data_IF_570403844421
#
_entry.id   IF_570403844421
#
_cell.length_a   1.000
_cell.length_b   1.000
_cell.length_c   1.000
_cell.angle_alpha   90.00
_cell.angle_beta   90.00
_cell.angle_gamma   90.00
#
_symmetry.space_group_name_H-M   'P 1'
#
loop_
_entity.id
_entity.type
_entity.pdbx_description
1 polymer ?
#
# COMPACT_ATOMS: atom_id res chain seq x y z
N UNK A 1 -12.97 5.19 26.50
CA UNK A 1 -12.11 4.18 26.15
C UNK A 1 -10.96 3.55 26.45
N UNK A 2 -11.30 2.91 27.31
CA UNK A 2 -9.19 2.47 27.78
C UNK A 2 -8.67 1.19 26.62
N UNK A 3 -7.29 1.07 27.54
CA UNK A 3 -6.68 -0.49 26.35
C UNK A 3 -5.36 -0.87 27.85
N UNK A 4 -5.84 -2.32 27.36
CA UNK A 4 -4.93 -3.35 28.77
C UNK A 4 -4.44 -4.77 27.98
N UNK A 5 -3.06 -4.38 28.69
CA UNK A 5 -2.78 -5.74 28.34
C UNK A 5 -2.99 -6.89 29.52
N UNK A 6 -3.65 -8.13 28.77
CA UNK A 6 -3.97 -9.21 29.54
C UNK A 6 -3.13 -10.56 29.40
N UNK A 7 -3.10 -11.33 30.00
CA UNK A 7 -2.55 -12.83 29.30
C UNK A 7 -3.28 -13.87 28.89
N UNK A 8 -2.51 -14.39 28.02
CA UNK A 8 -3.44 -15.09 27.23
C UNK A 8 -4.16 -16.50 28.07
N UNK A 9 -3.61 -16.70 28.99
CA UNK A 9 -3.49 -17.98 30.31
C UNK A 9 -4.54 -17.50 31.24
N UNK A 10 -4.66 -16.01 31.51
CA UNK A 10 -5.36 -15.56 32.77
C UNK A 10 -6.26 -14.34 31.93
N UNK A 11 -6.93 -14.08 30.85
CA UNK A 11 -7.87 -13.27 30.73
C UNK A 11 -8.46 -12.06 31.20
N UNK A 12 -8.67 -12.59 32.51
CA UNK A 12 -9.21 -12.17 33.63
C UNK A 12 -8.65 -10.81 33.90
N UNK A 13 -7.08 -10.92 33.87
CA UNK A 13 -6.08 -10.18 34.87
C UNK A 13 -5.64 -9.64 33.81
N UNK A 14 -6.24 -7.80 33.85
CA UNK A 14 -5.43 -7.26 33.22
C UNK A 14 -4.87 -6.05 33.75
N UNK A 15 -3.47 -5.53 32.92
CA UNK A 15 -2.65 -4.35 33.10
C UNK A 15 -2.63 -2.78 32.18
N UNK A 16 -3.28 -2.06 32.99
CA UNK A 16 -3.06 -0.58 32.02
C UNK A 16 -1.54 -0.55 30.97
N UNK A 17 -2.06 0.06 29.87
CA UNK A 17 -0.39 0.40 29.37
C UNK A 17 0.65 0.58 29.89
N UNK A 18 1.30 -0.05 30.04
CA UNK A 18 2.97 0.79 30.38
C UNK A 18 3.53 1.07 29.13
N UNK A 19 4.51 2.02 29.14
CA UNK A 19 5.26 2.58 27.86
C UNK A 19 6.48 1.62 27.60
N UNK A 20 6.18 0.73 26.55
CA UNK A 20 7.12 0.27 25.94
C UNK A 20 7.25 -0.04 24.29
N UNK A 21 8.49 0.03 23.90
CA UNK A 21 8.79 -0.88 22.36
C UNK A 21 8.45 -2.16 21.81
N UNK A 22 8.96 -3.48 23.34
CA UNK A 22 8.96 -4.14 22.79
C UNK A 22 8.03 -5.34 23.00
N UNK A 23 7.47 -6.25 22.33
CA UNK A 23 6.39 -6.52 22.20
C UNK A 23 6.33 -7.88 22.93
N UNK A 24 4.82 -7.32 24.02
CA UNK A 24 4.52 -8.64 25.51
C UNK A 24 4.23 -10.06 24.33
N UNK A 25 5.13 -11.19 24.62
CA UNK A 25 4.89 -12.08 24.26
C UNK A 25 3.74 -12.89 25.44
N UNK A 26 2.89 -13.84 24.18
CA UNK A 26 1.61 -14.43 25.22
C UNK A 26 0.73 -13.47 25.66
N UNK A 27 0.51 -12.00 24.94
CA UNK A 27 -0.60 -11.06 25.55
C UNK A 27 -1.32 -11.07 24.98
N UNK A 28 -2.67 -10.62 24.88
CA UNK A 28 -3.88 -9.77 24.67
C UNK A 28 -3.85 -8.50 25.06
N UNK A 29 -4.49 -7.88 23.93
CA UNK A 29 -4.77 -6.35 24.02
C UNK A 29 -6.25 -6.35 24.22
N UNK A 30 -6.82 -5.72 25.34
CA UNK A 30 -8.22 -5.25 25.67
C UNK A 30 -8.58 -4.01 25.44
N UNK A 31 -9.57 -3.83 25.35
CA UNK A 31 -9.85 -2.23 24.66
C UNK A 31 -11.59 -2.08 25.20
N UNK A 32 -11.57 -1.41 26.32
CA UNK A 32 -12.69 -1.33 27.51
C UNK A 32 -13.48 0.17 26.73
N UNK A 33 -14.98 0.08 26.68
CA UNK A 33 -15.72 1.15 26.92
C UNK A 33 -16.92 1.04 27.46
N UNK A 34 -17.38 2.27 27.80
CA UNK A 34 -18.73 2.35 28.44
C UNK A 34 -19.29 3.34 27.39
N UNK A 35 -19.02 3.96 26.42
CA UNK A 35 -19.70 4.88 25.38
C UNK A 35 -20.18 4.67 23.95
N UNK A 36 -21.09 4.36 23.66
CA UNK A 36 -21.45 4.76 21.74
C UNK A 36 -20.96 3.56 20.82
N UNK A 37 -20.97 2.45 21.54
CA UNK A 37 -21.18 0.98 20.38
C UNK A 37 -22.53 0.63 20.00
N UNK A 38 -22.35 0.94 18.67
CA UNK A 38 -23.94 0.54 18.28
C UNK A 38 -24.42 -1.13 18.36
N UNK A 39 -25.31 -1.19 18.94
CA UNK A 39 -25.89 -2.14 19.95
C UNK A 39 -25.59 -2.62 20.90
N UNK A 40 -24.83 -1.99 21.91
CA UNK A 40 -24.87 -2.38 23.27
C UNK A 40 -25.76 -1.40 23.72
N UNK A 41 -26.25 -1.34 24.97
CA UNK A 41 -26.82 -0.52 26.26
C UNK A 41 -25.66 0.51 26.73
N UNK A 42 -26.58 1.66 26.63
CA UNK A 42 -25.65 2.78 27.68
C UNK A 42 -25.32 2.12 28.75
N UNK A 43 -24.24 2.28 29.38
CA UNK A 43 -23.58 2.22 30.82
C UNK A 43 -23.29 0.59 30.56
N UNK A 44 -23.19 -0.35 30.11
CA UNK A 44 -22.65 -1.69 29.76
C UNK A 44 -21.23 -1.43 29.73
N UNK A 45 -20.03 -1.95 30.37
CA UNK A 45 -18.43 -1.94 30.04
C UNK A 45 -18.51 -2.87 28.70
N UNK A 46 -18.27 -2.77 27.93
CA UNK A 46 -18.35 -3.84 27.02
C UNK A 46 -16.30 -3.60 26.59
N UNK A 47 -15.70 -4.82 26.55
CA UNK A 47 -14.48 -5.54 26.24
C UNK A 47 -13.89 -6.07 25.25
N UNK A 48 -13.13 -5.48 24.41
CA UNK A 48 -12.99 -6.33 23.27
C UNK A 48 -11.63 -6.65 23.05
N UNK A 49 -11.04 -7.82 22.70
CA UNK A 49 -9.87 -8.51 22.83
C UNK A 49 -9.57 -8.97 21.52
N UNK A 50 -8.30 -8.00 21.44
CA UNK A 50 -7.02 -8.55 20.11
C UNK A 50 -6.20 -9.17 20.45
N UNK A 51 -6.31 -10.34 19.98
CA UNK A 51 -5.53 -11.73 20.60
C UNK A 51 -4.76 -12.04 19.11
N UNK A 52 -3.05 -12.45 19.95
CA UNK A 52 -2.03 -12.39 18.97
C UNK A 52 -1.89 -13.85 18.72
N UNK A 53 -2.35 -14.96 17.69
CA UNK A 53 -1.79 -15.88 17.22
C UNK A 53 -0.69 -15.66 16.22
N UNK A 54 0.75 -15.97 17.16
CA UNK A 54 1.78 -16.33 16.36
C UNK A 54 1.80 -18.01 15.76
N UNK A 55 1.21 -18.34 13.99
CA UNK A 55 1.64 -19.31 13.64
C UNK A 55 3.21 -18.87 13.03
N UNK A 56 4.30 -20.04 14.17
CA UNK A 56 5.50 -20.12 13.41
C UNK A 56 5.69 -20.35 12.06
N UNK A 57 6.84 -19.63 11.53
CA UNK A 57 6.91 -19.94 10.13
C UNK A 57 7.83 -21.23 10.53
N UNK A 58 7.06 -21.86 9.00
CA UNK A 58 8.19 -22.94 9.14
C UNK A 58 9.60 -23.63 8.65
N UNK A 59 10.22 -24.17 9.36
CA UNK A 59 11.60 -23.91 9.80
C UNK A 59 12.80 -23.41 8.44
N UNK A 60 12.14 -23.58 7.56
CA UNK A 60 12.86 -23.15 6.52
C UNK A 60 12.57 -21.83 5.93
N UNK A 61 11.70 -21.17 6.24
CA UNK A 61 11.82 -19.74 6.04
C UNK A 61 12.79 -18.51 6.80
N UNK A 62 13.76 -17.97 6.00
CA UNK A 62 14.76 -17.06 7.07
C UNK A 62 13.75 -15.62 7.25
N UNK A 63 13.03 -15.63 6.30
CA UNK A 63 11.96 -14.53 6.66
C UNK A 63 11.33 -14.56 7.55
N UNK A 64 11.64 -13.28 8.18
CA UNK A 64 10.54 -12.22 9.18
C UNK A 64 9.24 -11.65 8.43
N UNK A 65 9.12 -12.18 7.09
CA UNK A 65 7.49 -11.29 6.45
C UNK A 65 6.80 -12.46 6.24
N UNK A 66 7.45 -13.75 6.81
CA UNK A 66 6.20 -14.72 6.76
C UNK A 66 5.18 -15.27 7.65
N UNK A 67 5.48 -14.32 8.97
CA UNK A 67 4.71 -14.11 9.99
C UNK A 67 3.55 -14.20 9.81
N UNK A 68 2.49 -15.15 9.79
CA UNK A 68 1.10 -15.30 9.64
C UNK A 68 0.49 -14.79 11.29
N UNK A 69 0.21 -13.30 11.49
CA UNK A 69 -0.17 -13.42 12.68
C UNK A 69 -1.92 -13.03 12.71
N UNK A 70 -2.17 -13.83 12.98
CA UNK A 70 -4.30 -13.52 13.43
C UNK A 70 -4.30 -12.80 14.49
N UNK A 71 -4.74 -11.96 13.89
CA UNK A 71 -5.96 -11.01 14.77
C UNK A 71 -7.09 -11.01 14.50
N UNK A 72 -7.76 -11.68 15.94
CA UNK A 72 -9.16 -11.34 15.80
C UNK A 72 -9.93 -10.17 16.68
N UNK A 73 -10.82 -9.13 16.50
CA UNK A 73 -11.59 -8.92 17.22
C UNK A 73 -12.69 -9.75 18.29
N UNK A 74 -12.33 -9.78 18.94
CA UNK A 74 -13.19 -10.47 19.80
C UNK A 74 -14.38 -9.64 20.90
N UNK A 75 -15.77 -9.95 21.04
CA UNK A 75 -16.52 -9.26 22.13
C UNK A 75 -16.42 -10.25 23.32
N UNK A 76 -15.90 -9.92 24.21
CA UNK A 76 -15.55 -10.48 26.16
C UNK A 76 -16.59 -9.87 26.73
N UNK A 77 -17.81 -11.16 27.09
CA UNK A 77 -18.71 -10.64 27.83
C UNK A 77 -18.57 -9.94 29.33
N UNK A 78 -19.39 -9.00 29.50
CA UNK A 78 -18.42 -8.88 31.02
C UNK A 78 -18.58 -9.57 32.50
N UNK A 79 -18.81 -10.83 32.31
CA UNK A 79 -18.84 -11.69 33.37
C UNK A 79 -17.93 -12.91 33.19
N UNK A 80 -17.53 -12.83 34.33
CA UNK A 80 -16.34 -14.21 34.83
C UNK A 80 -16.86 -16.04 34.09
N UNK A 81 -18.20 -15.98 34.20
CA UNK A 81 -18.21 -17.38 34.24
C UNK A 81 -19.05 -17.49 32.32
N UNK A 82 -19.12 -16.38 31.51
CA UNK A 82 -19.25 -16.66 30.08
C UNK A 82 -18.57 -17.48 29.43
N UNK A 83 -18.30 -18.47 29.01
CA UNK A 83 -17.76 -19.19 27.63
C UNK A 83 -17.64 -18.09 26.27
N UNK A 84 -16.02 -17.77 26.00
CA UNK A 84 -16.31 -17.15 24.23
C UNK A 84 -16.82 -18.09 23.31
N UNK A 85 -17.68 -17.24 23.07
CA UNK A 85 -18.33 -17.57 21.96
C UNK A 85 -17.61 -16.60 20.47
N UNK A 86 -17.19 -17.70 19.60
CA UNK A 86 -16.58 -17.02 18.13
C UNK A 86 -17.89 -16.71 17.48
N UNK A 87 -19.12 -16.71 17.66
CA UNK A 87 -19.84 -16.22 16.61
C UNK A 87 -20.83 -15.34 16.41
N UNK A 88 -20.39 -13.98 17.43
CA UNK A 88 -21.31 -12.53 17.48
C UNK A 88 -19.70 -11.92 17.02
N UNK A 89 -20.71 -11.66 15.29
CA UNK A 89 -19.98 -10.62 14.85
C UNK A 89 -19.72 -9.13 15.56
N UNK A 90 -18.78 -8.39 16.42
CA UNK A 90 -19.46 -7.49 17.18
C UNK A 90 -20.02 -5.91 16.86
N UNK A 91 -19.57 -5.91 15.59
CA UNK A 91 -19.37 -4.65 15.09
C UNK A 91 -19.40 -4.98 13.61
N UNK A 92 -20.61 -4.05 13.24
CA UNK A 92 -20.42 -3.84 11.06
C UNK A 92 -19.16 -3.54 10.85
N UNK A 93 -18.63 -3.53 9.80
CA UNK A 93 -17.39 -3.42 9.28
C UNK A 93 -17.07 -1.79 9.78
N UNK A 94 -18.44 -0.69 9.54
CA UNK A 94 -17.45 0.77 9.50
C UNK A 94 -17.33 1.14 11.22
N UNK A 95 -18.27 0.56 11.55
CA UNK A 95 -17.95 0.66 13.16
C UNK A 95 -16.80 0.23 13.40
N UNK A 96 -16.35 -1.06 13.12
CA UNK A 96 -15.04 -1.49 13.54
C UNK A 96 -14.14 -0.93 13.55
N UNK A 97 -14.22 -0.28 12.49
CA UNK A 97 -12.60 0.76 11.86
C UNK A 97 -12.71 2.38 12.32
N UNK A 98 -14.12 2.67 12.54
CA UNK A 98 -14.26 3.77 13.50
C UNK A 98 -13.79 3.27 14.90
N UNK A 99 -13.80 2.05 15.77
CA UNK A 99 -13.54 2.15 16.87
C UNK A 99 -12.12 1.44 17.13
N UNK A 100 -11.41 0.79 15.76
CA UNK A 100 -10.11 0.75 15.97
C UNK A 100 -9.08 1.88 15.50
N UNK A 101 -9.55 3.24 15.13
CA UNK A 101 -9.45 4.44 14.43
C UNK A 101 -9.02 4.95 16.10
N UNK A 102 -9.98 4.99 16.63
CA UNK A 102 -10.24 5.73 18.21
C UNK A 102 -9.02 4.52 19.11
N UNK A 103 -8.93 3.53 19.17
CA UNK A 103 -8.12 2.84 19.79
C UNK A 103 -6.94 3.02 19.99
N UNK A 104 -6.47 3.26 18.44
CA UNK A 104 -5.24 3.27 17.62
C UNK A 104 -4.29 4.92 18.09
N UNK A 105 -5.22 6.04 18.25
CA UNK A 105 -4.87 7.07 18.71
C UNK A 105 -4.75 7.10 20.37
N UNK A 106 -5.42 6.33 21.17
CA UNK A 106 -5.62 6.66 22.60
C UNK A 106 -4.01 5.04 22.83
N UNK A 107 -3.48 4.80 21.86
CA UNK A 107 -2.25 3.80 21.50
C UNK A 107 -1.43 4.55 21.06
N UNK A 108 -1.40 5.42 20.30
CA UNK A 108 -0.40 6.34 19.92
C UNK A 108 -0.26 7.64 21.28
N UNK A 109 -1.01 8.17 22.24
CA UNK A 109 -1.29 9.13 23.26
C UNK A 109 -0.41 8.29 24.60
N UNK A 110 -0.40 7.21 24.90
CA UNK A 110 -0.38 6.17 25.68
C UNK A 110 1.76 6.24 25.28
N UNK A 111 1.92 6.26 24.39
CA UNK A 111 3.44 5.83 23.58
C UNK A 111 3.45 4.47 23.45
N UNK A 112 2.62 3.44 23.58
CA UNK A 112 2.78 2.12 23.19
C UNK A 112 2.80 1.97 21.99
N UNK A 113 4.02 1.51 21.06
CA UNK A 113 4.44 0.89 19.75
C UNK A 113 3.76 -0.68 20.07
N UNK A 114 3.99 -1.17 20.64
CA UNK A 114 3.13 -2.84 20.38
C UNK A 114 1.62 -2.88 20.15
N UNK A 115 0.81 -2.00 20.98
CA UNK A 115 -0.44 -1.25 21.04
C UNK A 115 -0.94 -0.97 19.61
N UNK A 116 -0.11 0.27 19.42
CA UNK A 116 -0.51 1.08 17.48
C UNK A 116 -0.15 -0.24 16.58
N UNK A 117 0.66 -1.24 16.90
CA UNK A 117 0.75 -2.72 15.58
C UNK A 117 -0.18 -3.16 15.64
N UNK A 118 -0.41 -3.92 17.05
CA UNK A 118 -1.83 -4.43 17.09
C UNK A 118 -3.05 -4.24 16.55
N UNK A 119 -3.49 -3.25 16.91
CA UNK A 119 -4.56 -2.29 16.68
C UNK A 119 -4.53 -2.17 15.13
N UNK A 120 -3.16 -1.50 14.20
CA UNK A 120 -3.34 -1.46 12.90
C UNK A 120 -3.25 -2.58 12.27
N UNK A 121 -2.62 -3.97 12.74
CA UNK A 121 -2.75 -5.33 12.44
C UNK A 121 -4.68 -5.81 12.36
N UNK A 122 -4.90 -5.19 13.47
CA UNK A 122 -6.22 -5.88 13.37
C UNK A 122 -7.09 -5.27 12.75
N UNK A 123 -7.04 -3.93 12.25
CA UNK A 123 -7.74 -2.75 11.10
C UNK A 123 -7.03 -3.59 9.57
N UNK A 124 -5.92 -4.10 9.29
CA UNK A 124 -5.77 -4.47 8.06
C UNK A 124 -6.92 -6.08 7.71
N UNK A 125 -7.31 -6.61 8.17
CA UNK A 125 -7.78 -7.84 8.68
C UNK A 125 -9.51 -7.45 8.56
N UNK A 126 -10.28 -6.50 8.35
CA UNK A 126 -11.59 -5.86 8.19
C UNK A 126 -11.56 -6.11 6.60
N UNK A 127 -12.54 -7.19 6.73
CA UNK A 127 -13.64 -7.22 5.16
C UNK A 127 -13.68 -5.59 4.49
N UNK A 128 -12.92 -5.55 3.44
CA UNK A 128 -12.52 -4.38 2.57
C UNK A 128 -13.33 -4.34 1.19
N UNK A 129 -14.87 -4.09 1.24
CA UNK A 129 -15.90 -3.95 0.24
C UNK A 129 -15.31 -3.22 -1.11
N UNK A 130 -16.10 -3.40 -1.95
CA UNK A 130 -16.37 -2.56 -3.33
C UNK A 130 -17.51 -1.87 -3.04
N UNK A 131 -17.97 -0.33 -2.98
CA UNK A 131 -18.70 0.31 -2.70
C UNK A 131 -18.93 1.40 -2.13
N UNK A 132 -19.59 2.76 -2.39
CA UNK A 132 -19.40 3.71 -1.68
C UNK A 132 -19.19 4.13 -0.17
N UNK A 133 -19.65 3.09 0.53
CA UNK A 133 -19.53 3.37 1.65
C UNK A 133 -18.02 2.72 2.14
N UNK A 134 -17.51 1.57 1.29
CA UNK A 134 -16.11 0.94 1.37
C UNK A 134 -15.20 1.90 1.18
N UNK A 135 -15.74 2.98 0.51
CA UNK A 135 -14.49 3.62 -0.02
C UNK A 135 -14.19 4.75 1.06
N UNK A 136 -15.14 5.18 1.82
CA UNK A 136 -14.95 5.85 3.31
C UNK A 136 -14.17 4.74 4.21
N UNK A 137 -14.51 3.57 4.36
CA UNK A 137 -13.60 2.67 5.30
C UNK A 137 -11.88 2.41 5.00
N UNK A 138 -12.21 2.26 3.46
CA UNK A 138 -10.54 2.20 3.13
C UNK A 138 -9.90 3.18 3.52
N UNK A 139 -10.44 4.45 2.74
CA UNK A 139 -9.23 5.96 3.14
C UNK A 139 -9.59 5.64 5.14
N UNK A 140 -9.84 5.60 5.50
CA UNK A 140 -10.06 5.63 7.24
C UNK A 140 -9.23 4.73 7.56
N UNK A 141 -8.83 3.16 7.08
CA UNK A 141 -7.63 2.31 7.11
C UNK A 141 -6.28 2.62 6.89
N UNK A 142 -6.32 3.66 5.66
CA UNK A 142 -4.85 4.31 5.00
C UNK A 142 -4.66 5.03 5.99
N UNK A 143 -5.45 5.98 6.31
CA UNK A 143 -5.09 7.40 7.33
C UNK A 143 -4.85 6.67 8.38
N UNK A 144 -5.16 5.14 9.54
CA UNK A 144 -4.97 4.78 10.35
C UNK A 144 -3.24 4.22 10.33
N UNK A 145 -3.06 3.91 8.97
CA UNK A 145 -1.72 2.96 8.81
C UNK A 145 -0.62 4.38 8.73
N UNK A 146 -1.00 5.54 8.24
CA UNK A 146 -0.22 6.63 8.00
C UNK A 146 0.40 6.51 9.35
N UNK A 147 -0.77 6.93 10.22
CA UNK A 147 -0.73 7.45 11.52
C UNK A 147 0.41 6.25 12.47
N UNK A 148 0.15 5.05 12.21
CA UNK A 148 0.86 4.18 12.89
C UNK A 148 2.46 4.45 12.38
N UNK A 149 2.19 4.13 11.18
CA UNK A 149 3.84 4.42 10.60
C UNK A 149 4.42 5.69 10.87
N UNK A 150 4.13 6.56 11.16
CA UNK A 150 4.69 8.24 11.61
C UNK A 150 4.55 7.83 12.92
N UNK A 151 3.88 7.34 13.97
CA UNK A 151 4.26 7.23 15.42
C UNK A 151 5.70 6.43 15.61
N UNK A 152 5.68 5.12 14.73
CA UNK A 152 6.60 4.00 14.50
C UNK A 152 7.97 4.69 13.87
N UNK A 153 8.54 5.24 13.11
CA UNK A 153 9.55 6.40 13.06
C UNK A 153 9.74 6.99 14.39
N UNK A 154 8.42 7.89 15.14
CA UNK A 154 8.79 8.65 16.36
C UNK A 154 9.40 7.74 17.31
N UNK A 155 8.15 6.73 17.60
CA UNK A 155 8.97 6.04 19.08
C UNK A 155 10.47 5.42 18.71
N UNK A 156 10.86 4.64 17.36
CA UNK A 156 12.00 4.34 17.47
C UNK A 156 13.31 5.01 17.79
N UNK A 157 13.04 6.62 16.83
CA UNK A 157 13.90 7.55 15.96
C UNK A 157 13.74 9.01 16.83
N UNK A 158 12.94 9.73 15.75
CA UNK A 158 12.76 11.28 16.19
C UNK A 158 11.65 10.91 14.90
N UNK A 159 10.34 12.33 15.25
CA UNK A 159 9.20 12.16 14.88
C UNK A 159 9.97 12.69 12.92
N UNK A 160 8.55 11.87 11.81
CA UNK A 160 8.78 12.48 10.59
C UNK A 160 9.08 13.31 10.24
N UNK A 161 8.17 14.18 10.82
CA UNK A 161 8.90 15.88 10.34
C UNK A 161 10.49 16.44 10.67
N UNK A 162 10.95 15.83 11.54
CA UNK A 162 12.34 15.92 11.50
C UNK A 162 13.16 15.67 10.19
N UNK A 163 12.95 14.15 9.76
CA UNK A 163 12.73 13.86 8.09
C UNK A 163 12.94 14.92 6.96
N UNK A 164 10.70 15.27 7.21
CA UNK A 164 10.66 16.07 6.11
C UNK A 164 11.33 17.10 6.14
N UNK A 165 12.02 17.69 6.69
CA UNK A 165 12.67 19.19 6.79
C UNK A 165 13.66 19.43 6.26
N UNK A 166 14.64 18.21 6.33
CA UNK A 166 15.80 18.22 5.17
C UNK A 166 15.78 16.99 4.11
N UNK A 167 14.39 16.57 3.94
CA UNK A 167 14.25 15.34 2.77
C UNK A 167 14.58 15.96 1.42
N UNK A 168 15.73 15.32 0.52
CA UNK A 168 17.03 16.25 -0.34
C UNK A 168 18.02 16.26 0.18
N UNK A 169 18.58 16.33 1.32
CA UNK A 169 19.92 16.82 2.16
C UNK A 169 20.66 15.24 2.07
N UNK A 170 21.52 15.00 1.29
CA UNK A 170 22.24 13.37 1.37
C UNK A 170 22.94 13.30 2.79
N UNK A 171 23.62 14.07 3.28
CA UNK A 171 24.10 13.67 4.50
C UNK A 171 23.43 13.40 5.29
N UNK A 172 22.10 14.28 6.20
CA UNK A 172 21.02 14.40 6.86
C UNK A 172 20.29 13.51 6.71
N UNK A 173 19.86 12.93 5.49
CA UNK A 173 18.85 12.01 5.36
C UNK A 173 19.43 10.74 5.36
N UNK A 174 20.79 10.34 4.96
CA UNK A 174 21.58 9.27 5.46
C UNK A 174 22.09 8.79 6.87
N UNK A 175 22.30 9.63 7.54
CA UNK A 175 22.44 9.75 9.26
C UNK A 175 20.99 9.37 9.79
N UNK A 176 20.05 10.15 9.38
CA UNK A 176 18.48 9.45 9.83
C UNK A 176 18.44 8.30 9.53
N UNK A 177 18.20 7.75 8.20
CA UNK A 177 18.46 6.40 8.02
C UNK A 177 18.92 5.74 8.49
N UNK A 178 20.25 5.37 8.51
CA UNK A 178 21.04 4.59 9.40
C UNK A 178 20.60 4.46 11.02
N UNK A 179 20.57 5.64 11.34
CA UNK A 179 19.98 5.21 12.46
C UNK A 179 18.83 4.83 13.40
N UNK A 180 17.30 4.94 12.30
CA UNK A 180 16.51 4.75 12.06
C UNK A 180 16.63 2.89 12.01
N UNK A 181 17.38 2.81 10.84
CA UNK A 181 17.27 1.31 10.58
C UNK A 181 18.56 0.85 11.37
N UNK A 182 19.34 1.24 11.82
CA UNK A 182 19.60 0.23 13.41
C UNK A 182 18.96 0.02 14.55
N UNK A 183 18.05 0.87 14.67
CA UNK A 183 17.16 1.04 15.79
C UNK A 183 15.61 0.08 15.66
N UNK A 184 15.48 -0.27 14.09
CA UNK A 184 14.94 -1.09 13.75
C UNK A 184 15.15 -2.23 13.57
N UNK A 185 16.22 -2.75 13.31
CA UNK A 185 17.20 -4.12 13.42
C UNK A 185 17.57 -4.75 14.57
N UNK A 186 17.28 -3.62 15.55
CA UNK A 186 18.14 -3.87 17.02
C UNK A 186 16.33 -4.62 18.17
N UNK A 187 15.41 -4.10 17.57
CA UNK A 187 13.85 -4.76 18.04
C UNK A 187 14.04 -5.81 17.78
N UNK A 188 13.00 -7.22 18.89
CA UNK A 188 12.66 -8.34 18.33
C UNK A 188 12.28 -8.70 17.04
N UNK A 189 12.31 -10.04 16.87
CA UNK A 189 12.07 -10.60 15.62
C UNK A 189 10.42 -10.11 15.01
N UNK A 190 9.47 -9.94 16.22
CA UNK A 190 7.93 -10.19 16.10
C UNK A 190 7.71 -8.87 15.63
N UNK A 191 7.91 -7.50 16.41
CA UNK A 191 8.21 -6.39 16.18
C UNK A 191 8.80 -6.11 15.09
N UNK A 192 9.97 -6.17 14.42
CA UNK A 192 10.38 -6.14 13.24
C UNK A 192 9.74 -6.47 12.20
N UNK A 193 8.86 -8.05 12.09
CA UNK A 193 8.07 -8.42 11.58
C UNK A 193 6.92 -7.26 10.64
N UNK A 194 6.22 -6.57 11.85
CA UNK A 194 5.17 -5.82 12.38
C UNK A 194 5.68 -4.24 11.50
N UNK A 195 7.00 -3.73 11.44
CA UNK A 195 7.07 -2.55 11.36
C UNK A 195 7.32 -2.66 9.45
N UNK A 196 8.21 -4.13 9.58
CA UNK A 196 8.62 -3.76 8.15
C UNK A 196 7.08 -3.75 7.13
N UNK A 197 6.29 -4.98 7.43
CA UNK A 197 5.09 -4.76 7.07
C UNK A 197 4.36 -3.71 6.80
N UNK A 198 4.58 -3.09 7.96
CA UNK A 198 3.63 -1.62 8.20
C UNK A 198 3.83 -0.60 7.17
N UNK A 199 5.26 -0.26 7.07
CA UNK A 199 6.36 0.30 6.01
C UNK A 199 6.05 0.30 4.71
N UNK A 200 6.17 -1.26 4.42
CA UNK A 200 5.46 -1.51 3.20
C UNK A 200 4.26 -1.39 2.81
N UNK A 201 3.39 -1.64 3.46
CA UNK A 201 2.10 -1.20 3.23
C UNK A 201 1.69 0.23 2.97
N UNK A 202 2.52 1.52 3.64
CA UNK A 202 2.52 2.48 4.17
C UNK A 202 3.12 3.41 2.42
N UNK A 203 4.44 2.69 1.78
CA UNK A 203 4.30 3.20 0.69
C UNK A 203 3.31 2.89 -0.04
N UNK A 204 2.62 1.65 -0.04
CA UNK A 204 1.40 1.35 -1.32
C UNK A 204 0.62 2.51 -0.82
N UNK A 205 -0.06 2.99 0.05
CA UNK A 205 -1.15 4.12 0.49
C UNK A 205 -0.37 5.28 -0.08
N UNK A 206 0.59 5.73 -0.16
CA UNK A 206 1.33 6.99 -0.88
C UNK A 206 0.72 6.65 -2.05
N UNK A 207 0.95 5.54 -2.93
CA UNK A 207 0.74 5.44 -4.29
C UNK A 207 -0.94 5.29 -4.74
N UNK A 208 -1.44 4.70 -3.71
CA UNK A 208 -3.00 4.60 -3.72
C UNK A 208 -3.64 5.70 -3.58
N UNK A 209 -3.38 6.62 -3.29
CA UNK A 209 -3.68 7.76 -3.62
C UNK A 209 -3.19 8.80 -4.80
N UNK A 210 -2.50 8.58 -5.56
CA UNK A 210 -2.25 9.30 -6.56
C UNK A 210 -2.94 10.49 -7.46
N UNK A 211 -3.67 10.88 -6.53
CA UNK A 211 -4.74 12.00 -6.80
C UNK A 211 -3.64 12.98 -6.39
N UNK A 212 -3.92 13.89 -7.06
CA UNK A 212 -2.68 15.22 -7.33
C UNK A 212 -3.21 16.33 -5.73
N UNK A 213 -4.28 15.49 -5.04
CA UNK A 213 -4.95 16.76 -3.86
C UNK A 213 -4.28 15.79 -2.41
N UNK A 214 -3.20 15.13 -2.80
CA UNK A 214 -2.76 15.00 -1.22
C UNK A 214 -1.26 15.58 -1.07
N UNK A 215 -0.88 15.61 0.54
CA UNK A 215 0.04 16.64 0.65
C UNK A 215 1.49 16.29 0.47
N UNK A 216 2.39 17.34 0.02
CA UNK A 216 3.70 16.93 -0.76
C UNK A 216 4.44 16.24 0.62
N UNK A 217 4.00 16.59 1.78
CA UNK A 217 4.41 15.63 2.77
C UNK A 217 4.94 14.81 2.68
N UNK A 218 3.76 13.59 2.39
CA UNK A 218 3.58 12.07 2.12
C UNK A 218 4.44 11.48 1.40
N UNK A 219 4.94 12.16 0.30
CA UNK A 219 5.89 11.96 -0.42
C UNK A 219 7.02 10.96 -0.38
N UNK A 220 7.71 12.28 0.95
CA UNK A 220 8.93 12.26 1.98
C UNK A 220 8.91 11.18 2.46
N UNK A 221 7.85 10.72 3.58
CA UNK A 221 7.11 9.97 4.31
C UNK A 221 7.46 8.64 3.49
N UNK A 222 7.17 8.19 2.29
CA UNK A 222 7.33 7.04 1.41
C UNK A 222 8.48 6.72 0.80
N UNK A 223 9.26 7.38 0.70
CA UNK A 223 10.80 8.11 0.05
C UNK A 223 11.37 7.03 1.38
N UNK A 224 11.16 8.08 2.86
CA UNK A 224 12.16 7.03 3.97
C UNK A 224 11.65 6.06 4.26
N UNK A 225 10.37 5.69 4.25
CA UNK A 225 10.26 3.98 4.49
C UNK A 225 10.59 3.13 3.38
N UNK A 226 10.96 3.39 2.29
CA UNK A 226 11.37 2.84 0.93
C UNK A 226 12.86 2.69 1.32
N UNK A 227 13.40 3.85 1.85
CA UNK A 227 15.12 3.98 2.17
C UNK A 227 15.29 2.97 3.60
N UNK A 228 15.02 3.21 4.27
CA UNK A 228 14.66 2.11 5.85
C UNK A 228 14.74 0.95 4.89
N UNK A 229 13.75 0.49 4.23
CA UNK A 229 13.64 -0.90 4.02
C UNK A 229 14.76 -1.59 3.43
N UNK A 230 15.82 -0.98 2.86
CA UNK A 230 16.65 -1.05 2.05
C UNK A 230 17.96 -1.55 3.01
N UNK A 231 17.98 -1.27 3.99
CA UNK A 231 18.99 -1.81 4.75
C UNK A 231 18.36 -3.12 5.84
N UNK A 232 16.81 -3.42 5.69
CA UNK A 232 16.49 -5.06 6.13
C UNK A 232 17.02 -5.97 4.62
N UNK A 233 17.87 -6.96 5.61
CA UNK A 233 18.25 -7.97 4.34
C UNK A 233 17.59 -8.32 3.20
N UNK A 234 16.41 -8.85 4.05
CA UNK A 234 15.13 -9.64 2.58
C UNK A 234 14.68 -8.75 1.79
N UNK A 235 14.81 -7.48 2.30
CA UNK A 235 14.70 -6.11 1.51
C UNK A 235 15.02 -5.29 0.28
N UNK A 236 16.71 -6.09 0.54
CA UNK A 236 17.70 -5.72 -0.13
C UNK A 236 17.53 -6.08 -1.91
N UNK A 237 17.11 -6.75 -2.27
CA UNK A 237 16.84 -7.42 -3.36
C UNK A 237 15.46 -7.38 -3.81
N UNK A 238 14.78 -7.01 -3.00
CA UNK A 238 13.32 -7.15 -3.56
C UNK A 238 12.90 -5.85 -4.91
N UNK A 239 12.75 -6.03 -5.75
CA UNK A 239 12.40 -5.53 -7.20
C UNK A 239 11.22 -4.15 -6.51
N UNK A 240 10.57 -5.27 -6.49
CA UNK A 240 9.61 -3.94 -6.08
C UNK A 240 9.14 -2.74 -5.29
N UNK A 241 10.09 -2.92 -3.92
CA UNK A 241 10.41 -2.10 -3.26
C UNK A 241 11.11 -0.91 -4.06
N UNK A 242 12.36 -1.01 -5.20
CA UNK A 242 12.90 -0.40 -5.53
C UNK A 242 12.20 0.62 -6.88
N UNK A 243 11.46 -0.64 -7.75
CA UNK A 243 10.95 0.16 -8.78
C UNK A 243 9.97 1.40 -7.92
N UNK A 244 8.95 1.19 -7.10
CA UNK A 244 7.98 2.19 -6.26
C UNK A 244 8.47 2.99 -5.36
N UNK A 245 9.82 3.10 -5.09
CA UNK A 245 10.86 4.07 -4.05
C UNK A 245 11.27 4.94 -5.42
N UNK A 246 11.82 4.57 -6.74
CA UNK A 246 12.27 5.47 -8.20
C UNK A 246 10.46 6.36 -8.66
N UNK A 247 9.23 5.56 -8.43
CA UNK A 247 8.51 6.06 -9.03
C UNK A 247 7.62 7.12 -7.97
N UNK A 248 7.88 6.90 -6.34
CA UNK A 248 7.86 7.89 -6.02
C UNK A 248 8.51 9.04 -5.89
N UNK A 249 9.89 9.07 -5.87
CA UNK A 249 10.76 10.08 -6.20
C UNK A 249 10.51 11.14 -7.54
N UNK A 250 10.20 10.16 -8.54
CA UNK A 250 9.64 11.21 -9.93
C UNK A 250 8.71 11.49 -9.85
N UNK A 251 7.42 11.12 -9.05
CA UNK A 251 6.37 11.78 -9.02
C UNK A 251 6.60 12.68 -8.32
N UNK A 252 7.18 12.92 -6.87
CA UNK A 252 7.62 14.42 -6.07
C UNK A 252 8.12 15.06 -6.83
N UNK A 253 9.28 15.04 -8.06
CA UNK A 253 9.69 15.78 -8.48
C UNK A 253 8.81 16.24 -9.57
N UNK A 254 7.74 15.78 -10.16
CA UNK A 254 6.88 16.57 -11.11
C UNK A 254 5.86 17.23 -9.87
N UNK A 255 5.21 16.79 -9.01
CA UNK A 255 4.85 17.32 -7.95
C UNK A 255 5.33 18.88 -7.36
N UNK A 256 6.56 19.18 -7.49
CA UNK A 256 7.62 19.86 -7.20
C UNK A 256 7.65 20.91 -8.12
N UNK A 257 7.72 20.24 -9.40
CA UNK A 257 8.03 21.61 -10.76
C UNK A 257 6.17 22.17 -11.01
N UNK A 258 4.86 21.31 -10.60
CA UNK A 258 3.62 21.87 -10.85
C UNK A 258 3.35 22.80 -9.81
N UNK A 259 4.10 22.78 -8.47
CA UNK A 259 3.63 23.80 -7.35
C UNK A 259 4.93 24.88 -7.61
N UNK A 260 5.91 24.50 -8.11
CA UNK A 260 7.10 25.82 -8.46
C UNK A 260 7.63 26.04 -9.57
N UNK A 261 6.74 26.56 -10.09
CA UNK A 261 7.32 26.36 -11.98
C UNK A 261 8.24 27.37 -12.44
N UNK A 262 9.44 27.92 -11.22
CA UNK A 262 10.43 28.15 -11.42
C UNK A 262 12.05 27.54 -10.91
N UNK A 263 12.83 26.81 -11.48
CA UNK A 263 13.48 26.09 -10.85
C UNK A 263 14.93 27.10 -10.20
N UNK A 264 14.31 28.97 -9.95
CA UNK A 264 15.41 29.69 -9.97
C UNK A 264 16.32 29.69 -8.66
N UNK A 265 15.87 28.88 -7.63
CA UNK A 265 16.31 28.62 -6.50
C UNK A 265 18.10 27.96 -6.32
N UNK A 266 18.90 28.29 -6.38
CA UNK A 266 20.62 27.64 -6.08
C UNK A 266 20.30 26.04 -5.54
N UNK A 267 19.26 25.98 -5.12
CA UNK A 267 19.26 24.54 -4.74
C UNK A 267 17.70 24.03 -4.95
N UNK A 268 18.15 23.72 -6.53
CA UNK A 268 16.34 22.56 -7.31
C UNK A 268 16.37 21.54 -6.82
N UNK A 269 15.37 21.49 -5.73
CA UNK A 269 14.99 20.23 -4.98
C UNK A 269 14.28 18.92 -6.29
N UNK A 270 13.74 19.27 -7.08
CA UNK A 270 12.83 18.87 -7.89
C UNK A 270 13.97 18.00 -9.27
N UNK A 271 15.48 18.62 -9.16
CA UNK A 271 16.41 17.96 -9.82
C UNK A 271 17.27 17.32 -9.12
N UNK A 272 17.17 17.00 -7.64
CA UNK A 272 17.72 16.52 -6.68
C UNK A 272 16.52 15.17 -6.56
N UNK A 273 15.10 15.49 -7.02
CA UNK A 273 14.54 14.04 -6.77
C UNK A 273 14.34 13.12 -7.91
N UNK A 274 14.93 13.81 -9.07
CA UNK A 274 15.04 13.44 -10.37
C UNK A 274 16.42 12.28 -10.45
N UNK A 275 17.59 13.17 -9.53
CA UNK A 275 18.67 11.91 -9.34
C UNK A 275 18.35 11.13 -8.33
N UNK A 276 17.63 11.51 -7.36
CA UNK A 276 17.26 10.03 -6.72
C UNK A 276 16.53 9.00 -6.87
N UNK A 277 15.75 9.16 -7.66
CA UNK A 277 14.76 8.20 -8.87
C UNK A 277 15.59 7.81 -9.49
N UNK A 278 16.18 8.33 -10.40
CA UNK A 278 17.47 7.91 -11.60
C UNK A 278 18.61 6.87 -10.61
N UNK A 279 19.07 7.05 -9.48
CA UNK A 279 19.77 6.14 -8.78
C UNK A 279 19.00 4.28 -7.87
N UNK A 280 17.90 4.88 -7.95
CA UNK A 280 17.05 3.56 -7.61
C UNK A 280 16.66 3.22 -8.63
N UNK A 281 15.71 3.49 -9.53
CA UNK A 281 15.74 2.47 -11.10
C UNK A 281 17.18 2.10 -11.29
N UNK A 282 18.43 2.52 -11.13
CA UNK A 282 19.55 1.63 -11.41
C UNK A 282 20.17 0.83 -10.67
N UNK A 283 19.68 0.96 -9.09
CA UNK A 283 19.82 0.27 -8.25
C UNK A 283 19.38 -1.22 -8.32
N UNK A 284 17.46 -0.80 -9.00
CA UNK A 284 16.62 -2.22 -9.52
C UNK A 284 17.56 -2.93 -10.45
N UNK A 285 17.76 -1.94 -11.43
CA UNK A 285 18.85 -2.84 -12.56
C UNK A 285 19.87 -3.84 -12.45
N UNK A 286 20.89 -3.07 -11.35
CA UNK A 286 22.25 -3.93 -11.26
C UNK A 286 21.23 -4.86 -9.74
N UNK A 287 20.03 -4.88 -9.58
CA UNK A 287 19.39 -6.27 -8.43
C UNK A 287 18.60 -7.61 -9.57
N UNK A 288 18.49 -6.65 -10.42
CA UNK A 288 17.85 -7.51 -12.05
C UNK A 288 19.23 -8.33 -12.82
N UNK A 289 20.19 -7.33 -12.81
CA UNK A 289 21.67 -8.01 -13.34
C UNK A 289 22.07 -9.29 -12.24
N UNK A 290 21.69 -9.59 -11.08
CA UNK A 290 22.53 -10.20 -10.23
C UNK A 290 21.35 -11.21 -9.79
N UNK A 291 20.33 -11.02 -10.60
CA UNK A 291 19.31 -12.66 -10.41
C UNK A 291 19.86 -13.66 -11.34
N UNK A 292 19.80 -15.30 -10.22
CA UNK A 292 20.37 -16.16 -10.77
C UNK A 292 19.10 -16.67 -11.38
N UNK A 293 17.95 -17.12 -11.01
CA UNK A 293 16.54 -17.02 -11.07
C UNK A 293 15.92 -17.22 -12.39
N UNK A 294 14.85 -17.66 -13.14
CA UNK A 294 14.24 -17.15 -14.51
C UNK A 294 13.53 -15.80 -13.90
N UNK A 295 14.01 -14.76 -14.74
CA UNK A 295 13.27 -13.58 -14.16
C UNK A 295 11.96 -13.42 -14.80
N UNK A 296 11.07 -12.67 -14.41
CA UNK A 296 9.44 -12.66 -14.86
C UNK A 296 9.82 -11.63 -15.42
N UNK A 297 8.92 -11.28 -16.86
CA UNK A 297 8.87 -10.39 -17.63
C UNK A 297 8.42 -8.90 -17.65
N UNK A 298 7.17 -9.02 -16.30
CA UNK A 298 6.76 -7.45 -15.81
C UNK A 298 8.00 -7.36 -14.76
N UNK A 299 8.97 -7.50 -14.21
CA UNK A 299 9.65 -7.21 -13.67
C UNK A 299 10.87 -6.32 -14.77
N UNK A 300 11.19 -6.87 -15.79
CA UNK A 300 12.19 -5.82 -16.58
C UNK A 300 10.81 -4.48 -17.45
N UNK A 301 9.68 -4.93 -17.49
CA UNK A 301 8.87 -4.06 -17.97
C UNK A 301 8.73 -2.92 -16.63
N UNK A 302 8.30 -2.92 -15.67
CA UNK A 302 8.65 -1.55 -14.04
C UNK A 302 10.10 -1.39 -14.78
N UNK A 303 11.03 -1.57 -14.62
CA UNK A 303 12.46 -0.87 -15.04
C UNK A 303 12.72 -0.28 -15.98
N UNK A 304 11.56 -0.84 -17.68
CA UNK A 304 12.05 0.24 -18.57
C UNK A 304 10.68 1.37 -18.70
N UNK A 305 10.09 1.32 -17.82
CA UNK A 305 8.86 1.78 -17.53
C UNK A 305 9.17 2.92 -16.75
N UNK A 306 9.53 3.08 -15.53
CA UNK A 306 10.75 3.61 -14.89
C UNK A 306 11.43 4.97 -15.41
N UNK A 307 12.56 4.27 -16.09
CA UNK A 307 13.14 4.83 -16.71
C UNK A 307 12.63 5.94 -17.77
N UNK A 308 11.80 5.59 -18.62
CA UNK A 308 11.39 6.05 -19.97
C UNK A 308 10.29 7.07 -19.24
N UNK A 309 9.37 6.82 -18.19
CA UNK A 309 8.76 8.00 -17.65
C UNK A 309 9.39 8.94 -16.21
N UNK A 310 10.68 8.44 -15.80
CA UNK A 310 11.95 9.60 -15.43
C UNK A 310 12.16 10.14 -16.53
N UNK A 311 13.09 9.80 -17.84
CA UNK A 311 14.23 10.94 -18.52
C UNK A 311 13.09 11.17 -19.74
N UNK A 312 11.95 10.78 -20.06
CA UNK A 312 11.21 11.86 -20.92
C UNK A 312 10.40 12.12 -19.67
N UNK A 313 9.97 13.08 -19.16
CA UNK A 313 9.45 13.93 -18.14
C UNK A 313 8.79 15.28 -18.94
N UNK A 314 7.70 15.43 -18.89
CA UNK A 314 7.64 16.63 -19.76
C UNK A 314 8.29 18.07 -19.03
N UNK A 315 8.20 17.97 -17.38
CA UNK A 315 9.16 18.72 -16.70
C UNK A 315 10.52 19.07 -16.68
N UNK A 316 11.10 18.05 -17.02
CA UNK A 316 12.94 18.00 -17.51
C UNK A 316 13.18 19.52 -18.26
N UNK A 317 12.01 20.12 -19.09
CA UNK A 317 13.11 21.41 -19.83
C UNK A 317 13.02 22.20 -18.96
N UNK A 318 11.81 22.26 -17.85
CA UNK A 318 11.76 23.06 -17.21
C UNK A 318 13.08 23.30 -16.13
N UNK A 319 13.20 22.32 -15.25
CA UNK A 319 14.28 21.74 -14.88
C UNK A 319 15.63 22.32 -15.15
N UNK A 320 15.68 22.30 -16.43
CA UNK A 320 16.84 22.30 -17.28
C UNK A 320 17.16 23.47 -17.31
N UNK A 321 16.54 24.78 -16.74
CA UNK A 321 16.48 25.97 -16.76
C UNK A 321 17.14 26.28 -15.06
N UNK A 322 17.88 27.37 -14.81
CA UNK A 322 18.78 27.53 -13.73
C UNK A 322 19.27 27.11 -12.86
N UNK A 323 19.37 26.29 -11.48
CA UNK A 323 20.42 25.91 -10.81
C UNK A 323 20.20 24.02 -10.78
N UNK A 324 19.11 23.82 -11.57
CA UNK A 324 18.57 22.11 -11.74
C UNK A 324 19.33 21.78 -12.84
N UNK A 325 20.01 22.77 -13.93
CA UNK A 325 20.99 22.03 -15.00
C UNK A 325 21.90 21.51 -14.27
N UNK A 326 22.79 21.74 -13.61
CA UNK A 326 24.07 21.89 -13.03
C UNK A 326 24.05 20.48 -12.28
N UNK A 327 23.02 19.60 -11.95
CA UNK A 327 22.24 18.75 -11.31
C UNK A 327 22.35 17.17 -11.72
N UNK A 328 21.13 18.22 -13.00
CA UNK A 328 20.80 16.95 -13.58
C UNK A 328 21.61 16.59 -14.66
N UNK A 329 22.41 17.51 -15.41
CA UNK A 329 23.78 17.03 -16.39
C UNK A 329 22.66 17.02 -17.77
N UNK A 330 23.82 17.46 -18.78
CA UNK A 330 23.33 17.75 -20.15
C UNK A 330 22.59 16.92 -20.71
N UNK A 331 21.94 17.51 -21.61
CA UNK A 331 20.99 16.60 -22.43
C UNK A 331 21.91 15.30 -23.13
N UNK A 332 22.85 15.67 -22.98
CA UNK A 332 23.89 14.74 -23.72
C UNK A 332 24.07 12.94 -23.00
N UNK A 333 24.60 14.15 -21.51
CA UNK A 333 24.74 13.15 -20.49
C UNK A 333 23.87 12.31 -19.72
N UNK A 334 22.37 12.27 -20.13
CA UNK A 334 21.22 12.38 -19.96
C UNK A 334 20.74 11.40 -20.90
N UNK A 335 20.82 11.48 -22.12
CA UNK A 335 20.84 10.69 -23.55
C UNK A 335 22.19 9.25 -22.59
N UNK A 336 22.85 9.45 -22.48
CA UNK A 336 23.63 8.24 -22.25
C UNK A 336 23.71 7.61 -20.85
N UNK A 337 22.97 7.99 -20.09
CA UNK A 337 22.08 7.19 -19.28
C UNK A 337 20.96 6.37 -19.38
N UNK A 338 20.16 6.99 -20.60
CA UNK A 338 19.09 6.35 -21.51
C UNK A 338 19.60 5.04 -22.51
N UNK A 339 20.70 5.39 -22.68
CA UNK A 339 21.19 3.90 -23.50
C UNK A 339 22.08 2.88 -22.75
N UNK A 340 22.36 3.43 -21.45
CA UNK A 340 23.29 2.54 -20.79
C UNK A 340 21.64 1.74 -20.21
N UNK A 341 20.50 2.34 -19.63
CA UNK A 341 19.09 1.89 -19.06
C UNK A 341 19.36 0.34 -20.10
N UNK A 342 19.08 0.96 -21.44
CA UNK A 342 18.54 0.08 -22.66
C UNK A 342 19.53 -1.13 -23.33
N UNK A 343 21.04 -0.79 -23.00
CA UNK A 343 21.64 -2.51 -22.96
C UNK A 343 21.42 -2.88 -22.37
N UNK A 344 20.98 -2.43 -20.70
CA UNK A 344 20.81 -3.45 -19.46
C UNK A 344 19.68 -4.00 -19.68
N UNK A 345 18.68 -3.67 -20.24
CA UNK A 345 17.49 -4.34 -20.86
C UNK A 345 17.57 -5.41 -21.86
N UNK A 346 18.12 -4.91 -22.84
CA UNK A 346 18.62 -5.64 -23.69
C UNK A 346 19.38 -6.92 -23.03
N UNK A 347 20.47 -7.16 -22.45
CA UNK A 347 21.11 -7.81 -21.91
C UNK A 347 20.27 -9.18 -21.21
N UNK A 348 19.75 -8.64 -20.39
CA UNK A 348 18.70 -9.12 -19.41
C UNK A 348 17.28 -9.65 -20.18
N UNK A 349 17.50 -9.25 -21.40
CA UNK A 349 16.22 -9.78 -22.73
C UNK A 349 17.25 -10.91 -22.91
N UNK A 350 17.81 -11.12 -23.75
CA UNK A 350 18.76 -12.01 -23.75
C UNK A 350 19.53 -13.04 -23.06
N UNK A 351 19.57 -12.84 -21.95
CA UNK A 351 19.93 -14.00 -20.81
C UNK A 351 18.77 -14.88 -20.73
N UNK A 352 17.18 -14.10 -20.47
CA UNK A 352 16.34 -14.43 -19.30
C UNK A 352 15.44 -15.25 -20.55
N UNK A 353 15.23 -14.46 -21.84
CA UNK A 353 14.49 -14.23 -22.65
C UNK A 353 14.47 -14.81 -24.12
N UNK A 354 15.55 -15.56 -24.47
CA UNK A 354 16.28 -15.56 -25.78
C UNK A 354 15.06 -16.18 -26.84
N UNK A 355 14.30 -16.45 -26.53
CA UNK A 355 13.25 -16.72 -27.87
C UNK A 355 11.72 -15.26 -28.18
N UNK A 356 12.58 -14.48 -27.07
CA UNK A 356 11.63 -13.06 -27.64
C UNK A 356 12.94 -12.17 -27.71
N UNK A 357 14.05 -12.33 -28.32
CA UNK A 357 14.84 -11.59 -28.66
C UNK A 357 15.04 -10.39 -30.05
N UNK A 358 13.87 -10.36 -30.30
CA UNK A 358 13.34 -9.48 -31.33
C UNK A 358 11.69 -9.03 -31.27
N UNK A 359 11.30 -8.60 -30.46
CA UNK A 359 9.97 -8.20 -30.20
C UNK A 359 9.31 -7.16 -31.22
N UNK A 360 8.69 -7.22 -31.91
CA UNK A 360 8.33 -5.75 -32.65
C UNK A 360 7.35 -4.69 -31.82
N UNK A 361 7.55 -3.19 -31.86
CA UNK A 361 7.16 -2.46 -30.87
C UNK A 361 5.36 -2.82 -30.98
N UNK A 362 5.06 -3.43 -31.66
CA UNK A 362 3.28 -3.85 -31.42
C UNK A 362 3.39 -5.17 -30.45
N UNK A 363 4.06 -6.27 -30.56
CA UNK A 363 4.44 -7.08 -29.53
C UNK A 363 4.13 -6.83 -28.35
N UNK A 364 5.69 -5.61 -28.05
CA UNK A 364 5.67 -5.16 -26.46
C UNK A 364 4.28 -4.09 -26.37
N UNK A 365 3.81 -3.12 -27.54
CA UNK A 365 2.58 -2.53 -27.14
C UNK A 365 1.46 -3.26 -26.41
N UNK A 366 1.31 -4.72 -27.27
CA UNK A 366 0.07 -5.18 -27.07
C UNK A 366 0.17 -6.19 -25.70
N UNK A 367 1.46 -6.52 -25.77
CA UNK A 367 1.75 -7.50 -24.11
C UNK A 367 1.82 -6.27 -22.92
N UNK A 368 2.40 -5.00 -23.04
CA UNK A 368 2.79 -4.39 -22.29
C UNK A 368 1.81 -2.62 -21.87
N UNK A 369 0.97 -2.06 -23.28
CA UNK A 369 0.21 -1.35 -22.76
C UNK A 369 -0.93 -1.40 -21.43
N UNK A 370 -1.25 -1.00 -20.41
CA UNK A 370 -1.91 -1.60 -19.49
C UNK A 370 -2.82 -0.46 -19.89
N UNK A 371 -4.24 -1.39 -20.64
CA UNK A 371 -5.50 -1.27 -20.88
C UNK A 371 -5.82 -0.43 -19.74
N UNK A 372 -7.32 0.28 -20.18
CA UNK A 372 -7.79 1.25 -18.22
C UNK A 372 -8.28 -0.24 -18.05
N UNK A 373 -8.46 -1.41 -18.02
CA UNK A 373 -8.83 -2.04 -17.37
C UNK A 373 -7.89 -2.84 -16.51
N UNK A 374 -6.48 -3.33 -17.25
CA UNK A 374 -5.41 -3.00 -15.91
C UNK A 374 -5.00 -2.11 -14.94
N UNK A 375 -5.10 -0.62 -15.51
CA UNK A 375 -4.49 0.04 -14.60
C UNK A 375 -5.76 -0.02 -13.56
N UNK A 376 -7.49 -0.49 -13.44
CA UNK A 376 -7.86 -0.45 -12.18
C UNK A 376 -7.72 -1.99 -11.80
N UNK A 377 -7.01 -2.81 -12.73
CA UNK A 377 -6.46 -4.36 -12.02
C UNK A 377 -5.49 -4.13 -11.26
N UNK A 378 -4.63 -3.33 -11.45
CA UNK A 378 -3.13 -2.70 -10.20
C UNK A 378 -3.93 -2.12 -9.31
N UNK A 379 -4.94 -1.02 -9.63
CA UNK A 379 -5.41 -0.48 -8.19
C UNK A 379 -5.97 -1.44 -7.41
N UNK A 380 -7.20 -2.31 -8.40
CA UNK A 380 -7.49 -3.19 -7.21
C UNK A 380 -6.52 -4.43 -6.84
N UNK A 381 -5.60 -4.88 -7.29
CA UNK A 381 -4.40 -5.71 -7.03
C UNK A 381 -3.49 -4.93 -5.54
N UNK A 382 -3.48 -3.54 -5.92
CA UNK A 382 -3.03 -2.79 -4.84
C UNK A 382 -4.26 -3.02 -3.42
N UNK A 383 -5.37 -2.83 -4.09
CA UNK A 383 -6.34 -3.18 -2.99
C UNK A 383 -6.67 -4.74 -2.25
N UNK A 384 -6.17 -5.57 -3.40
CA UNK A 384 -5.71 -6.94 -2.81
C UNK A 384 -4.68 -7.49 -2.11
N UNK A 385 -3.65 -6.44 -2.35
CA UNK A 385 -2.55 -6.54 -1.02
C UNK A 385 -2.50 -5.91 0.21
N UNK A 386 -3.72 -4.74 0.16
CA UNK A 386 -4.12 -3.99 1.25
C UNK A 386 -5.20 -5.31 2.11
N UNK A 387 -5.63 -6.59 1.78
CA UNK A 387 -5.89 -7.53 2.03
C UNK A 387 -7.91 -7.68 1.69
N UNK A 388 -8.11 -7.42 0.49
CA UNK A 388 -8.96 -7.27 -0.33
C UNK A 388 -9.28 -8.34 -1.16
N UNK A 389 -10.42 -9.54 -0.97
CA UNK A 389 -10.41 -10.76 -2.00
C UNK A 389 -11.52 -10.29 -2.67
N UNK A 390 -11.51 -10.37 -3.96
CA UNK A 390 -12.89 -10.12 -5.08
C UNK A 390 -13.77 -11.20 -4.91
N UNK A 391 -15.15 -10.93 -4.19
CA UNK A 391 -16.37 -11.64 -4.79
C UNK A 391 -17.00 -11.21 -5.35
N UNK A 392 -17.50 -12.26 -6.46
CA UNK A 392 -18.38 -11.37 -7.05
C UNK A 392 -19.83 -11.27 -6.90
N UNK A 393 -20.56 -10.79 -6.64
CA UNK A 393 -22.05 -10.52 -6.19
C UNK A 393 -23.34 -10.32 -7.03
N UNK A 394 -24.40 -10.62 -6.46
CA UNK A 394 -25.75 -10.58 -7.27
C UNK A 394 -25.96 -8.88 -6.93
N UNK A 395 -26.66 -8.44 -8.06
CA UNK A 395 -26.51 -7.04 -8.20
C UNK A 395 -28.62 -6.84 -8.17
N UNK A 396 -28.97 -7.66 -8.04
CA UNK A 396 -30.51 -7.80 -7.50
C UNK A 396 -30.92 -8.28 -5.92
N UNK A 397 -30.11 -9.16 -5.45
CA UNK A 397 -29.86 -9.77 -4.31
C UNK A 397 -28.78 -9.78 -3.12
N UNK A 398 -27.62 -9.01 -3.91
CA UNK A 398 -26.65 -8.82 -2.98
C UNK A 398 -26.04 -10.17 -3.00
N UNK A 399 -26.30 -11.59 -3.22
CA UNK A 399 -25.63 -12.49 -2.58
C UNK A 399 -24.65 -13.08 -3.21
N UNK A 400 -23.38 -14.22 -2.62
CA UNK A 400 -22.11 -13.64 -3.22
C UNK A 400 -21.88 -15.13 -3.06
N UNK A 401 -20.79 -16.37 -3.67
CA UNK A 401 -20.48 -17.73 -3.31
C UNK A 401 -21.58 -18.35 -4.67
N UNK A 402 -22.38 -17.95 -5.47
CA UNK A 402 -23.41 -18.61 -6.10
C UNK A 402 -23.09 -18.49 -7.48
N UNK A 403 -23.55 -19.34 -8.45
CA UNK A 403 -22.86 -19.20 -9.81
C UNK A 403 -23.89 -17.78 -10.35
N UNK A 404 -23.27 -16.93 -11.38
CA UNK A 404 -23.43 -15.48 -11.12
C UNK A 404 -23.91 -15.59 -13.21
N UNK A 405 -24.83 -15.40 -13.00
CA UNK A 405 -24.96 -14.92 -14.68
C UNK A 405 -24.88 -13.11 -15.31
N UNK A 406 -24.21 -12.70 -15.99
CA UNK A 406 -24.09 -11.85 -16.90
C UNK A 406 -25.28 -11.09 -17.49
N UNK A 407 -25.42 -9.62 -17.41
CA UNK A 407 -26.54 -9.42 -18.38
C UNK A 407 -26.37 -9.27 -19.41
N UNK A 408 -27.36 -10.10 -20.71
CA UNK A 408 -27.21 -10.69 -21.69
C UNK A 408 -26.99 -8.96 -22.95
N UNK A 409 -27.62 -7.97 -22.38
CA UNK A 409 -26.97 -6.82 -23.14
C UNK A 409 -25.98 -6.34 -22.59
N UNK A 410 -25.82 -5.76 -21.87
CA UNK A 410 -24.53 -5.02 -20.80
C UNK A 410 -22.98 -5.55 -20.87
N UNK A 411 -23.81 -6.74 -20.37
CA UNK A 411 -22.69 -7.83 -19.65
C UNK A 411 -21.62 -6.96 -18.53
N UNK A 412 -22.49 -5.87 -17.62
CA UNK A 412 -21.72 -5.31 -16.64
C UNK A 412 -22.24 -5.65 -15.48
N UNK A 413 -23.62 -6.22 -15.33
CA UNK A 413 -24.02 -6.61 -14.58
C UNK A 413 -24.26 -7.92 -13.97
N UNK A 414 -24.38 -8.34 -12.91
CA UNK A 414 -24.19 -9.80 -12.50
C UNK A 414 -25.08 -10.94 -11.54
N UNK A 415 -26.23 -11.38 -11.86
CA UNK A 415 -27.38 -11.62 -10.94
C UNK A 415 -27.06 -13.73 -11.17
N UNK A 416 -27.60 -13.75 -10.19
CA UNK A 416 -27.99 -15.59 -9.77
C UNK A 416 -29.09 -15.98 -10.32
N UNK A 417 -29.78 -15.11 -10.63
CA UNK A 417 -31.44 -15.49 -11.24
C UNK A 417 -32.30 -14.32 -12.34
N UNK A 418 -32.71 -14.35 -13.31
CA UNK A 418 -33.28 -14.10 -13.62
C UNK A 418 -34.80 -12.71 -13.38
N UNK A 419 -34.56 -13.25 -12.16
CA UNK A 419 -36.07 -12.11 -10.84
C UNK A 419 -34.96 -10.92 -10.28
N UNK A 420 -33.68 -11.35 -9.94
CA UNK A 420 -33.10 -10.23 -9.75
C UNK A 420 -32.31 -9.17 -10.63
N UNK A 421 -32.61 -9.95 -12.06
CA UNK A 421 -32.06 -8.66 -13.17
C UNK A 421 -33.23 -7.67 -13.08
N UNK A 422 -34.92 -8.68 -13.28
CA UNK A 422 -35.81 -7.66 -13.33
C UNK A 422 -35.82 -6.60 -12.13
N UNK A 423 -35.65 -7.32 -11.07
CA UNK A 423 -35.81 -5.98 -9.72
C UNK A 423 -34.67 -5.22 -10.02
N UNK A 424 -33.45 -5.34 -10.35
CA UNK A 424 -32.76 -4.16 -10.40
C UNK A 424 -32.91 -3.32 -12.25
N UNK A 425 -34.20 -3.79 -13.17
CA UNK A 425 -34.14 -3.54 -14.33
C UNK A 425 -34.34 -1.83 -14.15
N UNK A 426 -35.32 -1.68 -12.72
CA UNK A 426 -35.72 -0.18 -12.68
C UNK A 426 -34.39 0.73 -12.48
N UNK A 427 -33.29 0.45 -12.02
CA UNK A 427 -32.64 1.52 -11.75
C UNK A 427 -31.34 0.93 -13.03
N UNK A 428 -30.97 -0.10 -13.24
CA UNK A 428 -29.85 -0.38 -14.11
C UNK A 428 -30.20 0.10 -15.76
N UNK A 429 -31.70 -0.25 -15.75
CA UNK A 429 -31.96 0.20 -17.43
C UNK A 429 -31.17 1.33 -18.03
N UNK A 430 -30.79 2.39 -17.68
CA UNK A 430 -30.45 3.51 -18.09
C UNK A 430 -29.68 3.58 -18.32
N UNK A 431 -28.39 3.06 -17.31
CA UNK A 431 -27.16 2.74 -17.61
C UNK A 431 -26.94 1.22 -18.38
N UNK A 432 -27.77 0.14 -18.86
CA UNK A 432 -27.79 -0.62 -19.65
C UNK A 432 -27.69 -0.26 -21.05
N UNK A 433 -28.52 0.84 -21.34
CA UNK A 433 -28.82 1.43 -22.94
C UNK A 433 -27.85 2.47 -22.89
N UNK A 434 -27.36 2.83 -22.30
CA UNK A 434 -25.67 3.59 -22.77
C UNK A 434 -24.70 3.40 -23.02
N UNK A 435 -24.45 2.12 -22.22
CA UNK A 435 -23.54 0.83 -22.69
C UNK A 435 -23.87 0.11 -24.16
N UNK A 436 -25.03 -0.07 -24.32
CA UNK A 436 -25.78 -0.69 -25.90
C UNK A 436 -25.40 -0.01 -27.23
N UNK A 437 -25.43 1.48 -26.91
CA UNK A 437 -25.06 2.66 -27.55
C UNK A 437 -23.51 2.84 -28.09
N UNK A 438 -22.48 2.55 -26.85
CA UNK A 438 -21.35 2.99 -26.83
C UNK A 438 -20.77 1.71 -27.68
N UNK A 439 -21.60 0.52 -27.88
CA UNK A 439 -20.40 -0.70 -28.16
C UNK A 439 -20.94 -0.88 -29.68
N UNK A 440 -22.35 -0.26 -29.72
CA UNK A 440 -22.78 -0.21 -31.00
C UNK A 440 -22.20 0.75 -32.43
N UNK A 441 -21.69 2.05 -31.70
CA UNK A 441 -20.54 3.14 -32.02
C UNK A 441 -19.75 2.67 -32.43
N UNK A 442 -19.05 2.09 -31.40
CA UNK A 442 -17.62 1.12 -31.47
C UNK A 442 -17.36 -0.05 -32.98
N UNK A 443 -18.38 -0.92 -33.14
CA UNK A 443 -18.49 -1.66 -33.54
C UNK A 443 -18.79 -0.79 -35.12
N UNK A 444 -19.57 0.23 -35.27
CA UNK A 444 -19.70 1.38 -36.76
C UNK A 444 -18.62 1.76 -36.98
N UNK A 445 -17.92 2.50 -36.10
CA UNK A 445 -16.66 2.84 -36.64
C UNK A 445 -15.55 2.09 -36.91
N UNK A 446 -15.27 1.03 -36.80
CA UNK A 446 -14.32 -0.35 -37.25
C UNK A 446 -15.16 -0.60 -38.43
N UNK A 447 -16.01 -0.67 -38.92
CA UNK A 447 -16.45 -1.12 -40.25
C UNK A 447 -16.39 -0.05 -41.11
N UNK A 448 -16.95 1.55 -41.25
CA UNK A 448 -16.06 2.40 -41.38
C UNK A 448 -14.75 2.70 -41.85
N UNK A 449 -13.80 1.75 -41.39
CA UNK A 449 -12.61 1.89 -41.88
C UNK A 449 -11.57 0.42 -42.92
N UNK A 450 -12.84 -0.09 -43.11
CA UNK A 450 -12.07 -1.53 -43.77
C UNK A 450 -12.46 -1.02 -45.31
#
# INVERSE_FOLDING_TARGET
MKLHWFSIDEPSRSEALKTATDFPLDCGLAITTNEGIPGVDPGTEAVYSIILYIMKAPSNSADVGDMLVFIDLLKVPSKPDSKFSKNEEPLGTENKVLFLSQALDIAIEARSLPAALMIHGSAMRVQRGIGKTSKATNIAIAKMQQRAAAFAVEALHQPMSTFVTFAGEPKKESAFVKALAARLLNVDCYTKGYLVKLFESAIDVCDFFDNPSNSLQDRSAADLYSQVLTHVPSYRSCSALWHNAGLNAKNRMIDLMEANSTCEKVQCEAARWFKKAERYFFKLASILQQQKDPLELTRLFFLNDGIVKLFYSDVIPMIEKGAGAKILGTKQQRAVQVSRAQNILQQLMKVHFPDLCHPTSHELNSKFRPQPESRKAEQNLIFSKLGAVDVQKCHGCGKSGVELKRCGQCKNRLYCNPECQRADWKTHKHLCMGKKAGRERLVEQQRGRA
#
